data_IF_429221980768
#
_entry.id   IF_429221980768
#
_cell.length_a   1.000
_cell.length_b   1.000
_cell.length_c   1.000
_cell.angle_alpha   90.00
_cell.angle_beta   90.00
_cell.angle_gamma   90.00
#
_symmetry.space_group_name_H-M   'P 1'
#
loop_
_entity.id
_entity.type
_entity.pdbx_description
1 polymer ?
#
# COMPACT_ATOMS: atom_id res chain seq x y z
N UNK A 1 10.15 5.53 9.97
CA UNK A 1 9.10 5.72 8.26
C UNK A 1 9.74 4.35 7.52
N UNK A 2 8.00 4.26 7.07
CA UNK A 2 8.33 3.03 6.04
C UNK A 2 7.96 3.95 4.67
N UNK A 3 8.49 3.13 3.78
CA UNK A 3 8.01 3.71 1.93
C UNK A 3 7.05 2.43 1.56
N UNK A 4 6.54 2.91 0.26
CA UNK A 4 6.02 1.99 -0.68
C UNK A 4 6.91 2.42 -1.67
N UNK A 5 7.07 1.73 -2.35
CA UNK A 5 8.05 2.18 -3.67
C UNK A 5 7.28 1.29 -5.18
N UNK A 6 7.05 1.51 -6.10
CA UNK A 6 6.36 0.85 -7.07
C UNK A 6 7.98 0.61 -7.95
N UNK A 7 8.14 -0.18 -8.40
CA UNK A 7 9.54 -0.48 -9.04
C UNK A 7 9.33 0.38 -10.40
N UNK A 8 10.54 0.61 -10.67
CA UNK A 8 11.02 1.38 -11.95
C UNK A 8 10.75 0.93 -13.36
N UNK A 9 10.13 -0.47 -13.37
CA UNK A 9 9.62 -0.61 -14.33
C UNK A 9 8.34 -0.15 -14.65
N UNK A 10 7.74 -0.02 -13.79
CA UNK A 10 6.36 0.99 -13.08
C UNK A 10 6.14 2.09 -13.79
N UNK A 11 5.32 2.53 -14.48
CA UNK A 11 5.16 3.74 -15.41
C UNK A 11 3.77 4.37 -14.70
N UNK A 12 3.85 5.76 -14.12
CA UNK A 12 4.50 6.22 -13.64
C UNK A 12 4.87 5.31 -12.00
N UNK A 13 6.28 5.87 -11.71
CA UNK A 13 7.04 5.82 -10.03
C UNK A 13 6.13 6.83 -9.40
N UNK A 14 5.80 5.43 -8.48
CA UNK A 14 5.00 6.12 -7.51
C UNK A 14 5.47 5.55 -5.82
N UNK A 15 5.97 6.53 -5.05
CA UNK A 15 6.23 6.65 -4.05
C UNK A 15 5.35 7.29 -3.09
N UNK A 16 4.87 6.27 -1.83
CA UNK A 16 4.04 7.11 -0.48
C UNK A 16 5.06 6.53 0.86
N UNK A 17 4.99 7.70 1.38
CA UNK A 17 5.49 8.00 2.76
C UNK A 17 5.24 7.27 3.81
N UNK A 18 5.12 6.61 4.82
CA UNK A 18 3.97 5.80 5.63
C UNK A 18 4.98 6.43 7.18
N UNK A 19 4.67 7.66 7.56
CA UNK A 19 5.14 7.59 8.94
C UNK A 19 4.85 6.43 10.19
N UNK A 20 5.82 5.87 10.84
CA UNK A 20 5.38 5.15 12.01
C UNK A 20 4.38 6.10 12.89
N UNK A 21 3.34 5.58 13.47
CA UNK A 21 1.77 5.91 13.87
C UNK A 21 0.97 6.50 13.25
N UNK A 22 1.46 6.69 11.80
CA UNK A 22 -0.08 7.13 11.08
C UNK A 22 -0.58 5.93 10.70
N UNK A 23 -2.17 6.43 9.73
CA UNK A 23 -2.80 5.76 9.66
C UNK A 23 -3.58 6.26 8.01
N UNK A 24 -3.43 5.31 6.84
CA UNK A 24 -3.33 6.34 5.46
C UNK A 24 -3.88 5.11 5.18
N UNK A 25 -5.07 5.81 4.07
CA UNK A 25 -5.82 5.12 3.03
C UNK A 25 -5.61 4.74 1.77
N UNK A 26 -5.13 4.06 1.15
CA UNK A 26 -5.04 3.95 -0.23
C UNK A 26 -6.55 4.29 -1.22
N UNK A 27 -6.24 4.58 -2.47
CA UNK A 27 -7.35 4.60 -3.19
C UNK A 27 -7.44 5.35 -4.41
N UNK A 28 -8.04 4.97 -5.36
CA UNK A 28 -8.13 6.25 -6.26
C UNK A 28 -8.99 7.35 -6.40
N UNK A 29 -9.56 7.94 -5.16
CA UNK A 29 -10.43 9.13 -5.01
C UNK A 29 -9.65 9.83 -4.38
N UNK A 30 -10.15 11.33 -4.77
CA UNK A 30 -9.51 12.26 -3.82
C UNK A 30 -9.47 12.09 -2.45
N UNK A 31 -10.13 11.43 -2.21
CA UNK A 31 -10.43 11.07 -0.35
C UNK A 31 -9.69 10.38 0.49
N UNK A 32 -8.37 9.54 -0.79
CA UNK A 32 -7.67 8.95 -0.08
C UNK A 32 -6.46 9.67 0.31
N UNK A 33 -5.85 9.28 1.55
CA UNK A 33 -4.40 10.35 1.79
C UNK A 33 -3.42 9.64 0.40
N UNK A 34 -3.12 8.39 -0.08
CA UNK A 34 -2.50 7.85 -0.55
C UNK A 34 -3.41 7.90 -2.12
N UNK A 35 -2.96 8.60 -3.06
CA UNK A 35 -4.79 8.82 -4.24
C UNK A 35 -3.22 7.89 -5.11
N UNK A 36 -3.79 6.75 -5.22
CA UNK A 36 -3.43 5.67 -6.87
C UNK A 36 -4.22 5.84 -7.66
N UNK A 37 -4.35 6.57 -8.46
CA UNK A 37 -5.01 7.08 -9.99
C UNK A 37 -4.73 5.99 -11.04
N UNK A 38 -5.12 4.56 -11.04
CA UNK A 38 -4.62 3.51 -11.98
C UNK A 38 -5.77 2.87 -11.86
N UNK A 39 -5.97 2.03 -13.11
CA UNK A 39 -6.86 0.85 -13.05
C UNK A 39 -7.33 -0.59 -11.74
N UNK A 40 -8.04 -0.61 -11.77
CA UNK A 40 -8.58 -1.48 -10.79
C UNK A 40 -8.47 -1.04 -9.99
N UNK A 41 -8.03 -0.15 -9.40
CA UNK A 41 -7.80 0.03 -7.82
C UNK A 41 -8.98 1.05 -7.31
N UNK A 42 -10.02 0.64 -6.19
CA UNK A 42 -11.21 0.95 -5.72
C UNK A 42 -10.60 2.14 -5.40
N UNK A 43 -11.89 3.27 -4.99
CA UNK A 43 -11.65 4.38 -4.47
C UNK A 43 -11.00 4.60 -2.81
N UNK A 44 -11.82 3.95 -2.25
CA UNK A 44 -11.15 3.54 -1.05
C UNK A 44 -10.70 1.99 -0.84
N UNK A 45 -9.40 1.46 -1.32
CA UNK A 45 -9.01 0.46 -1.36
C UNK A 45 -8.47 -0.50 -0.37
N UNK A 46 -7.36 -0.15 0.13
CA UNK A 46 -7.15 -0.76 1.51
C UNK A 46 -6.58 0.82 2.43
N UNK A 47 -6.08 0.43 3.82
CA UNK A 47 -6.03 0.72 5.23
C UNK A 47 -4.34 0.39 5.29
N UNK A 48 -3.55 1.28 5.23
CA UNK A 48 -2.40 0.99 6.26
C UNK A 48 -2.22 1.61 8.10
N UNK A 49 -1.68 0.70 8.57
CA UNK A 49 -1.29 1.61 9.94
C UNK A 49 0.12 1.15 10.02
N UNK A 50 0.92 1.84 10.60
CA UNK A 50 1.95 1.82 10.80
C UNK A 50 2.32 2.24 12.14
N UNK A 51 3.38 0.94 12.21
CA UNK A 51 4.44 0.83 13.49
C UNK A 51 5.86 0.96 13.88
N UNK A 52 6.70 1.04 13.96
CA UNK A 52 8.26 1.30 14.70
C UNK A 52 8.56 -0.07 14.24
N UNK A 53 7.42 -1.24 13.83
CA UNK A 53 8.03 -2.67 13.45
C UNK A 53 7.40 -3.29 12.35
N UNK A 54 6.14 -2.66 12.16
CA UNK A 54 5.67 -3.33 11.01
C UNK A 54 4.63 -2.59 10.74
N UNK A 55 3.94 -3.16 9.03
CA UNK A 55 2.95 -2.00 8.72
C UNK A 55 1.54 -3.15 8.80
N UNK A 56 0.56 -2.53 9.17
CA UNK A 56 -0.40 -3.56 8.91
C UNK A 56 -1.49 -3.02 7.92
N UNK A 57 -2.11 -4.12 6.83
CA UNK A 57 -2.83 -3.82 5.77
C UNK A 57 -4.23 -4.00 5.89
N UNK A 58 -5.23 -3.55 5.90
CA UNK A 58 -6.65 -3.59 5.55
C UNK A 58 -7.67 -3.36 4.67
N UNK A 59 -7.91 -4.73 3.93
CA UNK A 59 -8.46 -4.19 2.83
C UNK A 59 -9.58 -3.71 2.90
N UNK A 60 -10.26 -2.88 2.27
CA UNK A 60 -11.35 -1.90 2.33
C UNK A 60 -12.81 -2.49 1.42
N UNK A 61 -12.31 -3.72 1.42
CA UNK A 61 -13.89 -4.16 0.83
C UNK A 61 -13.47 -3.93 -1.30
N UNK A 62 -12.32 -4.16 -1.21
CA UNK A 62 -12.45 -3.32 -2.88
C UNK A 62 -12.39 -4.63 -3.55
N UNK A 63 -13.01 -4.05 -5.00
CA UNK A 63 -13.45 -4.99 -6.02
C UNK A 63 -12.25 -6.37 -6.40
N UNK A 64 -10.93 -5.56 -7.00
CA UNK A 64 -10.68 -6.57 -6.97
C UNK A 64 -9.04 -6.44 -6.44
N UNK A 65 -9.16 -6.46 -4.53
CA UNK A 65 -8.95 -7.43 -4.37
C UNK A 65 -7.50 -6.76 -3.59
N UNK A 66 -6.76 -6.77 -2.77
CA UNK A 66 -5.28 -6.76 -2.24
C UNK A 66 -4.71 -7.38 -1.83
N UNK A 67 -3.43 -7.66 -2.01
CA UNK A 67 -2.21 -8.99 -2.11
C UNK A 67 -1.05 -8.64 -1.75
N UNK A 68 -0.51 -9.41 -0.34
CA UNK A 68 0.60 -9.51 -0.17
C UNK A 68 1.30 -10.65 -0.56
N UNK A 69 2.47 -10.19 -1.05
CA UNK A 69 3.48 -11.49 -1.57
C UNK A 69 2.71 -12.75 -2.92
N UNK A 70 1.63 -11.78 -3.28
CA UNK A 70 0.95 -12.72 -4.08
C UNK A 70 -0.24 -13.52 -3.53
N UNK A 71 -0.76 -13.43 -2.58
CA UNK A 71 -1.67 -13.63 -1.80
C UNK A 71 -2.80 -12.62 -1.31
N UNK A 72 -4.07 -13.48 -1.61
CA UNK A 72 -4.96 -12.42 -1.60
C UNK A 72 -5.45 -12.34 0.09
N UNK A 73 -5.55 -10.95 0.96
CA UNK A 73 -6.06 -10.72 2.32
C UNK A 73 -6.80 -10.13 2.34
N UNK A 74 -7.67 -10.05 3.28
CA UNK A 74 -7.98 -9.10 3.65
C UNK A 74 -7.64 -8.03 4.84
N UNK A 75 -6.97 -8.84 6.00
CA UNK A 75 -5.74 -7.91 6.11
C UNK A 75 -4.47 -8.74 6.40
N UNK A 76 -3.29 -7.59 6.64
CA UNK A 76 -2.09 -8.73 7.15
C UNK A 76 -1.34 -7.82 7.47
N UNK A 77 0.02 -8.61 8.33
CA UNK A 77 1.27 -7.87 8.48
C UNK A 77 2.43 -7.53 8.05
N UNK A 78 2.82 -6.62 7.29
CA UNK A 78 4.11 -6.26 6.52
C UNK A 78 5.07 -5.88 7.15
N UNK A 79 6.34 -6.33 6.06
CA UNK A 79 7.76 -6.42 6.73
C UNK A 79 8.68 -5.44 5.58
N UNK A 80 9.50 -4.80 5.88
CA UNK A 80 10.49 -4.77 5.02
C UNK A 80 10.72 -6.00 4.26
N UNK A 81 10.52 -5.29 2.95
CA UNK A 81 10.92 -6.48 1.93
C UNK A 81 9.69 -7.54 1.40
N UNK A 82 8.47 -7.08 1.94
CA UNK A 82 7.39 -7.45 1.27
C UNK A 82 6.67 -6.61 0.09
N UNK A 83 5.78 -7.36 -0.61
CA UNK A 83 5.19 -6.62 -1.91
C UNK A 83 3.99 -6.86 -1.30
N UNK A 84 3.37 -5.37 -1.60
CA UNK A 84 2.27 -5.16 -1.61
C UNK A 84 1.36 -4.87 -3.15
N UNK A 85 0.33 -5.50 -3.17
CA UNK A 85 -0.64 -5.26 -4.61
C UNK A 85 -1.84 -4.91 -4.52
N UNK A 86 -1.89 -3.76 -5.20
CA UNK A 86 -3.19 -3.10 -5.09
C UNK A 86 -3.82 -2.53 -6.74
N UNK A 87 -4.41 -3.52 -6.89
CA UNK A 87 -5.23 -3.36 -8.36
C UNK A 87 -3.78 -3.95 -8.81
N UNK A 88 -3.43 -3.06 -9.90
CA UNK A 88 -2.14 -4.42 -10.66
C UNK A 88 -0.89 -3.25 -10.57
N UNK A 89 -0.85 -2.54 -9.03
CA UNK A 89 0.18 -2.07 -8.67
C UNK A 89 0.88 -2.77 -7.80
N UNK A 90 2.42 -2.93 -7.87
CA UNK A 90 3.11 -3.50 -7.20
C UNK A 90 4.20 -2.97 -6.16
N UNK A 91 3.86 -2.55 -4.81
CA UNK A 91 4.82 -1.56 -4.09
C UNK A 91 5.35 -2.30 -3.05
N UNK A 92 7.02 -2.73 -3.09
CA UNK A 92 7.41 -2.86 -2.19
C UNK A 92 8.07 -2.43 -1.16
N UNK A 93 7.81 -2.76 0.19
CA UNK A 93 7.57 -2.08 1.19
C UNK A 93 9.38 -2.07 1.96
N UNK A 94 9.48 -0.98 2.43
CA UNK A 94 10.74 -0.62 2.58
C UNK A 94 10.86 -0.08 3.72
N UNK A 95 12.07 0.28 4.51
CA UNK A 95 12.05 0.92 6.13
C UNK A 95 13.07 1.76 6.07
N UNK A 96 12.63 3.21 6.61
CA UNK A 96 14.11 4.18 6.44
C UNK A 96 14.63 4.37 8.12
N UNK A 97 15.66 4.67 8.44
CA UNK A 97 15.97 4.78 9.47
C UNK A 97 15.93 6.27 10.09
N UNK A 98 15.76 7.21 9.28
CA UNK A 98 15.52 8.57 9.17
C UNK A 98 14.47 8.96 9.49
#
# INVERSE_FOLDING_TARGET
MWILDTDESSAPRTVFRLPSGSVKTIGRSPGAEFILDAPLVSRLHCQLSATNESVHVKDLDSTNGTFVNGERVTSATLRAGDVLKVGRVDFRISRTDS
#
